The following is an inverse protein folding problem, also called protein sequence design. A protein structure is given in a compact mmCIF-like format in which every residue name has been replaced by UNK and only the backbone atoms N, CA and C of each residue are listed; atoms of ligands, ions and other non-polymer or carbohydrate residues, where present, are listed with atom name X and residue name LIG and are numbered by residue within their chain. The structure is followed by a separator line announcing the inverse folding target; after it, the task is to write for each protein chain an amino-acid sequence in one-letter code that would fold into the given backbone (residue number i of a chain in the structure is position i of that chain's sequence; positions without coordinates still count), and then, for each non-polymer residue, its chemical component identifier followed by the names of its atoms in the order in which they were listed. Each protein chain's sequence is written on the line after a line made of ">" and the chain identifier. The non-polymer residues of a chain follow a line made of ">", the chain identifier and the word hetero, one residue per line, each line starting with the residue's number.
data_IF_051610622844
#
_entry.id   IF_051610622844
#
_cell.length_a   1.000
_cell.length_b   1.000
_cell.length_c   1.000
_cell.angle_alpha   90.00
_cell.angle_beta   90.00
_cell.angle_gamma   90.00
#
_symmetry.space_group_name_H-M   'P 1'
#
loop_
_entity.id
_entity.type
_entity.pdbx_description
1 polymer ?
#
# COMPACT_ATOMS: atom_id res chain seq x y z
N UNK A 1 6.72 -0.82 13.85
CA UNK A 1 6.79 -0.14 12.69
C UNK A 1 7.74 -0.36 11.98
N UNK A 2 7.48 -0.63 10.84
CA UNK A 2 8.88 -0.98 9.45
C UNK A 2 8.09 1.07 8.59
N UNK A 3 9.53 1.41 8.92
CA UNK A 3 9.57 2.96 8.23
C UNK A 3 10.18 2.61 6.90
N UNK A 4 9.90 1.44 5.96
CA UNK A 4 11.17 1.23 4.75
C UNK A 4 10.00 2.06 3.68
N UNK A 5 8.52 2.03 3.83
CA UNK A 5 7.63 1.69 2.65
C UNK A 5 6.61 2.95 3.03
N UNK A 6 6.45 3.90 1.78
CA UNK A 6 5.95 4.97 2.14
C UNK A 6 4.24 4.91 2.31
N UNK A 7 3.33 4.80 3.72
CA UNK A 7 1.99 4.85 4.59
C UNK A 7 1.00 6.15 3.68
N UNK A 8 -0.01 5.71 3.10
CA UNK A 8 -1.22 6.48 2.69
C UNK A 8 -2.36 6.81 3.54
N UNK A 9 -1.83 7.74 4.34
CA UNK A 9 -3.12 7.85 6.15
C UNK A 9 -4.28 8.73 5.67
N UNK A 10 -5.03 8.65 4.30
CA UNK A 10 -6.06 9.15 3.90
C UNK A 10 -6.67 8.53 2.34
N UNK A 11 -7.93 8.88 2.12
CA UNK A 11 -8.46 8.46 0.89
C UNK A 11 -7.79 9.26 -0.65
N UNK A 12 -7.63 10.56 0.41
CA UNK A 12 -7.42 11.25 -1.34
C UNK A 12 -5.23 10.98 -1.58
N UNK A 13 -5.18 10.68 -0.45
CA UNK A 13 -3.83 10.23 -0.75
C UNK A 13 -3.45 9.19 -1.55
N UNK A 14 -4.62 7.97 -1.51
CA UNK A 14 -4.51 7.08 -2.28
C UNK A 14 -5.26 7.29 -3.76
N UNK A 15 -6.21 8.17 -3.78
CA UNK A 15 -6.42 8.31 -5.40
C UNK A 15 -5.21 9.41 -5.98
N UNK A 16 -4.76 10.30 -5.31
CA UNK A 16 -3.13 11.04 -5.65
C UNK A 16 -2.49 10.32 -6.38
N UNK A 17 -1.69 9.32 -5.56
CA UNK A 17 -0.86 8.36 -5.82
C UNK A 17 -1.06 7.49 -6.77
N UNK A 18 -2.56 7.08 -7.20
CA UNK A 18 -2.74 6.47 -8.35
C UNK A 18 -2.90 7.56 -9.62
N UNK A 19 -3.44 8.39 -9.40
CA UNK A 19 -3.51 9.78 -10.72
C UNK A 19 -1.87 10.28 -11.37
N UNK A 20 -1.17 9.74 -9.98
CA UNK A 20 -0.03 11.00 -10.84
C UNK A 20 1.17 10.38 -11.46
N UNK A 21 0.44 8.81 -11.47
CA UNK A 21 1.65 7.85 -11.88
C UNK A 21 0.86 7.26 -13.44
N UNK A 22 1.73 7.74 -14.39
CA UNK A 22 1.37 7.65 -16.00
C UNK A 22 2.11 6.47 -16.20
N UNK A 23 3.57 6.01 -16.06
CA UNK A 23 4.15 5.36 -16.44
C UNK A 23 4.77 3.91 -15.80
N UNK A 24 4.13 4.40 -14.60
CA UNK A 24 4.33 3.14 -13.45
C UNK A 24 3.33 2.55 -12.77
N UNK A 25 3.50 0.91 -12.40
CA UNK A 25 2.05 0.57 -11.97
C UNK A 25 2.51 1.15 -10.62
N UNK A 26 1.67 1.19 -9.95
CA UNK A 26 1.09 1.58 -8.67
C UNK A 26 0.23 0.09 -7.59
N UNK A 27 1.14 -0.20 -6.73
CA UNK A 27 1.04 -1.18 -5.97
C UNK A 27 0.94 -0.80 -4.50
N UNK A 28 0.01 -0.73 -4.20
CA UNK A 28 -0.50 -0.71 -2.84
C UNK A 28 -0.85 -1.75 -2.42
N UNK A 29 -0.25 -2.19 -1.29
CA UNK A 29 -0.79 -2.95 -0.09
C UNK A 29 -1.89 -2.55 0.99
N UNK A 30 -3.01 -2.74 0.85
CA UNK A 30 -3.97 -2.81 1.81
C UNK A 30 -3.89 -3.91 2.85
N UNK A 31 -4.02 -3.74 4.39
CA UNK A 31 -4.46 -4.71 5.39
C UNK A 31 -3.43 -3.91 6.72
N UNK A 32 -3.28 -4.47 7.73
CA UNK A 32 -3.81 -4.25 9.25
C UNK A 32 -2.16 -4.07 9.15
N UNK A 33 -1.36 -2.77 9.83
CA UNK A 33 0.22 -3.04 10.33
C UNK A 33 0.89 -4.21 11.07
N UNK A 34 -0.41 -4.47 12.10
CA UNK A 34 -0.12 -5.49 12.79
C UNK A 34 -0.18 -6.69 12.59
N UNK A 35 -0.81 -6.93 11.41
CA UNK A 35 -1.11 -8.10 10.61
C UNK A 35 0.20 -9.37 10.60
N UNK A 36 -0.12 -10.02 11.07
CA UNK A 36 1.54 -10.96 10.66
C UNK A 36 2.07 -11.53 9.07
N UNK A 37 0.79 -11.54 8.51
CA UNK A 37 0.95 -11.45 6.48
C UNK A 37 1.30 -10.51 5.94
N UNK A 38 0.67 -9.66 6.68
CA UNK A 38 0.70 -8.14 6.23
C UNK A 38 2.35 -7.29 6.23
N UNK A 39 3.36 -7.74 7.35
CA UNK A 39 4.42 -7.71 7.70
C UNK A 39 5.64 -8.15 6.95
N UNK A 40 5.29 -9.64 6.80
CA UNK A 40 5.66 -10.09 5.69
C UNK A 40 5.64 -10.17 4.39
N UNK A 41 4.78 -9.68 3.77
CA UNK A 41 4.32 -8.52 2.36
C UNK A 41 5.00 -7.73 2.70
N UNK A 42 5.33 -6.81 3.06
CA UNK A 42 5.67 -5.48 3.75
C UNK A 42 7.33 -5.79 3.07
N UNK A 43 7.83 -6.89 3.89
CA UNK A 43 9.41 -7.36 3.74
C UNK A 43 9.58 -7.36 2.61
N UNK A 44 8.81 -8.18 1.76
CA UNK A 44 9.29 -8.41 0.50
C UNK A 44 8.68 -7.59 -0.27
N UNK A 45 8.08 -6.71 -0.04
CA UNK A 45 7.65 -5.50 -1.31
C UNK A 45 8.66 -4.56 -0.71
N UNK A 46 9.40 -4.34 0.33
CA UNK A 46 10.34 -3.46 0.27
C UNK A 46 11.90 -3.84 -0.43
N UNK A 47 12.15 -5.56 0.02
CA UNK A 47 13.71 -6.29 -1.11
C UNK A 47 13.53 -5.53 -2.49
N UNK A 48 12.20 -5.97 -2.73
CA UNK A 48 12.16 -5.44 -4.07
C UNK A 48 11.88 -3.89 -4.80
N UNK A 49 11.44 -2.94 -3.91
CA UNK A 49 10.81 -1.84 -4.13
C UNK A 49 12.08 -0.72 -4.87
N UNK A 50 13.85 -1.08 -4.59
CA UNK A 50 14.90 -0.67 -5.35
C UNK A 50 14.64 -1.05 -6.73
N UNK A 51 14.50 -2.37 -6.76
CA UNK A 51 14.67 -3.47 -8.61
C UNK A 51 13.56 -3.08 -9.13
N UNK A 52 12.40 -3.08 -8.53
CA UNK A 52 11.11 -2.84 -9.54
C UNK A 52 10.89 -1.09 -9.72
N UNK A 53 11.40 0.19 -8.98
CA UNK A 53 11.10 1.42 -9.32
C UNK A 53 11.42 2.31 -10.33
N UNK A 54 11.75 1.24 -11.45
CA UNK A 54 11.49 1.92 -12.83
C UNK A 54 10.21 1.80 -13.48
N UNK A 55 9.67 0.71 -12.81
CA UNK A 55 8.39 0.58 -13.62
C UNK A 55 6.98 0.40 -12.48
N UNK A 56 7.26 0.30 -11.39
CA UNK A 56 6.67 0.33 -10.51
C UNK A 56 6.65 1.28 -8.86
N UNK A 57 5.79 1.85 -8.27
CA UNK A 57 6.03 2.53 -7.02
C UNK A 57 4.99 1.78 -5.85
N UNK A 58 5.82 1.25 -5.00
CA UNK A 58 4.44 0.78 -3.66
C UNK A 58 4.43 1.60 -2.29
N UNK A 59 3.26 1.50 -2.58
CA UNK A 59 2.72 2.22 -1.09
C UNK A 59 1.73 1.31 -0.26
N UNK A 60 1.79 1.84 1.23
CA UNK A 60 1.16 0.70 2.14
C UNK A 60 -0.23 1.82 2.70
N UNK A 61 -1.64 1.15 2.93
CA UNK A 61 -2.35 1.38 3.39
C UNK A 61 -3.00 0.54 4.33
N UNK A 62 -2.99 1.16 6.12
CA UNK A 62 -3.44 0.56 6.94
C UNK A 62 -5.51 1.08 6.86
N UNK A 63 -6.14 -0.29 6.69
CA UNK A 63 -7.40 -0.26 6.42
C UNK A 63 -8.21 0.19 7.57
N UNK A 64 -7.83 0.21 9.23
CA UNK A 64 -8.19 1.22 10.27
C UNK A 64 -8.35 2.24 9.94
N UNK A 65 -6.99 2.94 9.38
CA UNK A 65 -6.68 4.26 9.29
C UNK A 65 -7.49 5.12 7.80
N UNK A 66 -7.84 4.51 7.28
CA UNK A 66 -8.04 4.59 5.42
C UNK A 66 -9.41 3.73 5.38
N UNK A 67 -10.50 3.57 5.82
CA UNK A 67 -11.40 2.99 5.40
C UNK A 67 -12.48 3.20 4.48
N UNK A 68 -12.00 4.19 3.16
CA UNK A 68 -12.79 4.78 2.57
C UNK A 68 -12.83 3.47 1.17
N UNK A 69 -11.89 2.26 1.23
CA UNK A 69 -11.77 1.69 0.42
C UNK A 69 -12.67 0.27 0.53
N UNK A 70 -12.54 0.29 2.08
CA UNK A 70 -13.51 -1.52 2.08
C UNK A 70 -14.38 -2.00 1.53
N UNK A 71 -15.42 -1.09 1.78
CA UNK A 71 -16.66 -1.83 0.82
C UNK A 71 -16.38 -2.01 -1.16
N UNK A 72 -15.45 -0.64 -1.46
CA UNK A 72 -14.92 -1.07 -2.59
C UNK A 72 -14.25 -2.24 -3.14
N UNK A 73 -13.43 -2.72 -2.33
CA UNK A 73 -12.48 -3.68 -2.58
C UNK A 73 -13.18 -4.88 -2.19
N UNK A 74 -14.08 -4.81 -1.43
CA UNK A 74 -14.35 -5.64 -0.45
C UNK A 74 -13.03 -6.62 0.43
N UNK A 75 -12.38 -5.59 1.21
CA UNK A 75 -11.87 -5.68 2.46
C UNK A 75 -11.94 -5.97 3.65
N UNK A 76 -12.61 -6.81 3.91
CA UNK A 76 -13.21 -7.28 4.98
C UNK A 76 -12.81 -8.04 6.51
N UNK A 77 -12.20 -7.01 7.49
CA UNK A 77 -11.99 -7.96 8.71
C UNK A 77 -12.31 -9.40 8.49
N UNK A 78 -11.95 -11.12 8.40
CA UNK A 78 -12.00 -12.08 8.73
C UNK A 78 -11.43 -12.42 9.89
#
# INVERSE_FOLDING_TARGET
>A
MSYFLPHLTNGWQVDMAILSEEDRVVVIRFGHDWDSQCMVMDETLWRIAEKVKKFAVIYLVDITQVPDFNTMYELYDR
#
